data_IF_057962888185
#
_entry.id   IF_057962888185
#
_cell.length_a   1.000
_cell.length_b   1.000
_cell.length_c   1.000
_cell.angle_alpha   90.00
_cell.angle_beta   90.00
_cell.angle_gamma   90.00
#
_symmetry.space_group_name_H-M   'P 1'
#
loop_
_entity.id
_entity.type
_entity.pdbx_description
1 polymer ?
#
# COMPACT_ATOMS: atom_id res chain seq x y z
N UNK A 1 -5.79 24.20 25.64
CA UNK A 1 -4.79 24.88 25.08
C UNK A 1 -3.77 24.59 25.24
N UNK A 2 -2.78 23.69 24.27
CA UNK A 2 -2.08 22.84 24.84
C UNK A 2 -0.97 23.84 24.37
N UNK A 3 0.83 24.14 25.32
CA UNK A 3 1.42 25.21 24.61
C UNK A 3 2.13 24.94 23.75
N UNK A 4 2.66 25.87 22.40
CA UNK A 4 3.29 25.74 21.30
C UNK A 4 4.82 25.21 21.13
N UNK A 5 5.24 25.18 23.19
CA UNK A 5 6.44 24.59 22.98
C UNK A 5 6.96 22.83 23.84
N UNK A 6 5.61 22.84 23.62
CA UNK A 6 5.37 21.22 24.53
C UNK A 6 5.85 20.20 23.21
N UNK A 7 7.34 19.35 22.55
CA UNK A 7 7.11 18.51 22.00
C UNK A 7 5.88 18.01 21.24
N UNK A 8 5.80 17.71 20.10
CA UNK A 8 4.88 16.86 19.22
C UNK A 8 5.00 15.76 19.84
N UNK A 9 4.22 15.28 21.20
CA UNK A 9 4.12 14.35 21.79
C UNK A 9 3.46 12.93 20.23
N UNK A 10 3.83 11.83 20.36
CA UNK A 10 3.49 10.72 19.38
C UNK A 10 1.66 10.56 19.31
N UNK A 11 1.03 10.85 21.06
CA UNK A 11 0.01 10.77 21.16
C UNK A 11 -0.88 11.47 20.68
N UNK A 12 -0.36 12.65 20.42
CA UNK A 12 -1.12 14.05 19.34
C UNK A 12 -1.25 13.92 17.77
N UNK A 13 -0.53 12.92 17.05
CA UNK A 13 -0.06 12.81 16.10
C UNK A 13 -1.24 12.57 14.91
N UNK A 14 -2.11 12.29 15.31
CA UNK A 14 -3.13 11.66 15.17
C UNK A 14 -4.47 13.16 14.48
N UNK A 15 -4.32 14.13 15.45
CA UNK A 15 -4.74 15.36 15.35
C UNK A 15 -4.54 15.72 13.99
N UNK A 16 -3.26 15.55 13.16
CA UNK A 16 -2.56 15.78 12.11
C UNK A 16 -3.19 15.39 10.44
N UNK A 17 -3.29 13.98 11.23
CA UNK A 17 -3.43 13.06 9.73
C UNK A 17 -3.98 11.70 11.16
N UNK A 18 -5.55 10.85 10.19
CA UNK A 18 -5.82 9.88 10.65
C UNK A 18 -4.90 8.62 10.20
N UNK A 19 -4.38 8.85 9.14
CA UNK A 19 -2.92 7.24 8.76
C UNK A 19 -2.20 7.18 9.89
N UNK A 20 -2.06 8.83 10.57
CA UNK A 20 -0.67 8.48 11.54
C UNK A 20 -0.84 7.68 13.46
N UNK A 21 -2.66 6.99 13.59
CA UNK A 21 -3.14 7.14 14.55
C UNK A 21 -2.56 5.09 14.18
N UNK A 22 -1.96 4.41 15.45
CA UNK A 22 -1.46 3.36 15.78
C UNK A 22 -3.16 2.53 15.54
N UNK A 23 -4.29 2.67 15.62
CA UNK A 23 -5.87 2.14 15.43
C UNK A 23 -6.03 2.27 14.19
N UNK A 24 -5.47 2.73 13.17
CA UNK A 24 -5.80 3.21 11.81
C UNK A 24 -5.83 1.76 10.73
N UNK A 25 -6.83 1.47 9.89
CA UNK A 25 -7.18 0.39 9.19
C UNK A 25 -6.71 0.86 7.98
N UNK A 26 -6.00 2.12 7.58
CA UNK A 26 -5.43 2.71 6.49
C UNK A 26 -4.22 1.69 6.17
N UNK A 27 -3.27 1.42 6.61
CA UNK A 27 -2.00 0.30 5.64
C UNK A 27 -2.87 -1.07 5.40
N UNK A 28 -3.38 -1.44 6.30
CA UNK A 28 -4.19 -2.91 6.11
C UNK A 28 -4.83 -2.84 4.29
N UNK A 29 -5.86 -1.48 4.55
CA UNK A 29 -6.50 -1.72 3.46
C UNK A 29 -5.90 -1.16 1.87
N UNK A 30 -4.68 -0.65 2.20
CA UNK A 30 -3.46 -0.65 0.93
C UNK A 30 -2.91 -1.87 0.66
N UNK A 31 -2.74 -2.48 1.70
CA UNK A 31 -1.98 -3.65 1.26
C UNK A 31 -2.77 -4.67 0.80
N UNK A 32 -4.54 -4.57 1.24
CA UNK A 32 -5.42 -5.36 0.64
C UNK A 32 -5.63 -4.93 -0.77
N UNK A 33 -5.74 -3.40 -1.34
CA UNK A 33 -5.82 -3.05 -2.65
C UNK A 33 -4.62 -3.54 -3.24
N UNK A 34 -3.49 -3.65 -3.00
CA UNK A 34 -2.29 -4.39 -3.54
C UNK A 34 -2.43 -5.51 -3.93
N UNK A 35 -3.03 -6.61 -2.75
CA UNK A 35 -3.83 -8.00 -3.35
C UNK A 35 -4.88 -7.96 -4.53
N UNK A 36 -5.78 -7.27 -4.61
CA UNK A 36 -6.41 -7.21 -5.81
C UNK A 36 -6.27 -6.91 -6.69
N UNK A 37 -5.45 -5.89 -6.67
CA UNK A 37 -4.72 -5.37 -7.95
C UNK A 37 -4.05 -6.53 -8.72
N UNK A 38 -3.05 -7.11 -7.67
CA UNK A 38 -2.48 -8.62 -8.20
C UNK A 38 -3.39 -9.20 -8.66
N UNK A 39 -4.28 -9.90 -7.97
CA UNK A 39 -5.49 -10.55 -8.71
C UNK A 39 -6.15 -10.61 -9.58
N UNK A 40 -6.17 -9.18 -10.36
CA UNK A 40 -7.28 -8.93 -11.07
C UNK A 40 -5.98 -8.63 -12.60
N UNK A 41 -4.74 -8.07 -12.44
CA UNK A 41 -4.35 -8.20 -13.48
C UNK A 41 -3.43 -9.47 -13.68
N UNK A 42 -2.90 -10.66 -12.98
CA UNK A 42 -2.08 -11.73 -13.63
C UNK A 42 -3.08 -12.77 -14.25
N UNK A 43 -3.96 -13.16 -13.49
CA UNK A 43 -4.94 -14.14 -14.19
C UNK A 43 -5.87 -14.22 -15.23
N UNK A 44 -6.06 -12.71 -15.33
CA UNK A 44 -6.82 -12.09 -16.52
C UNK A 44 -6.96 -12.67 -17.82
N UNK A 45 -5.58 -12.66 -17.99
CA UNK A 45 -5.39 -13.11 -19.93
C UNK A 45 -5.36 -14.69 -20.17
N UNK A 46 -5.49 -15.42 -19.10
CA UNK A 46 -5.59 -16.50 -19.21
C UNK A 46 -7.41 -17.01 -19.57
N UNK A 47 -7.98 -16.18 -18.42
CA UNK A 47 -9.34 -16.25 -18.36
C UNK A 47 -9.89 -15.56 -19.74
N UNK A 48 -9.57 -14.42 -20.02
CA UNK A 48 -9.97 -14.04 -21.13
C UNK A 48 -9.45 -14.74 -22.63
N UNK A 49 -8.80 -15.66 -22.41
CA UNK A 49 -7.89 -16.41 -23.90
C UNK A 49 -7.17 -15.47 -24.85
N UNK A 50 -6.52 -14.33 -24.04
CA UNK A 50 -5.76 -13.37 -24.82
C UNK A 50 -4.24 -13.71 -24.61
N UNK A 51 -3.80 -14.67 -24.10
CA UNK A 51 -2.51 -15.24 -23.84
C UNK A 51 -1.96 -15.86 -25.38
N UNK A 52 -2.97 -16.01 -26.13
CA UNK A 52 -2.76 -16.70 -27.40
C UNK A 52 -2.67 -16.21 -28.26
N UNK A 53 -3.11 -14.64 -28.30
CA UNK A 53 -2.50 -13.49 -29.37
C UNK A 53 -1.50 -13.47 -28.51
N UNK A 54 -1.25 -12.79 -27.38
CA UNK A 54 0.37 -12.71 -27.00
C UNK A 54 0.86 -13.55 -27.52
N UNK A 55 1.19 -14.75 -27.57
CA UNK A 55 2.69 -15.74 -27.53
C UNK A 55 2.32 -15.58 -29.26
N UNK A 56 1.63 -15.20 -30.25
CA UNK A 56 1.59 -14.90 -31.29
C UNK A 56 3.05 -13.42 -32.17
N UNK A 57 2.82 -12.58 -30.68
CA UNK A 57 3.64 -11.66 -31.07
C UNK A 57 5.15 -12.12 -30.89
N UNK A 58 6.01 -11.04 -31.45
CA UNK A 58 7.55 -11.21 -31.06
C UNK A 58 7.83 -11.08 -29.71
N UNK A 59 7.34 -11.52 -28.71
CA UNK A 59 7.37 -10.01 -26.82
C UNK A 59 7.68 -12.05 -26.46
N UNK A 60 8.18 -11.81 -25.42
CA UNK A 60 8.93 -12.69 -24.56
C UNK A 60 8.25 -12.99 -23.40
N UNK A 61 7.99 -14.20 -22.28
CA UNK A 61 7.22 -13.88 -21.36
C UNK A 61 7.59 -12.82 -20.16
N UNK A 62 9.03 -12.98 -20.17
CA UNK A 62 9.74 -11.90 -19.06
C UNK A 62 9.16 -10.04 -19.52
N UNK A 63 8.76 -9.73 -20.27
CA UNK A 63 8.15 -8.59 -21.58
C UNK A 63 7.26 -8.42 -20.56
N UNK A 64 6.07 -9.52 -20.63
CA UNK A 64 4.74 -9.17 -20.30
C UNK A 64 4.54 -9.36 -18.68
N UNK A 65 5.67 -10.04 -18.01
CA UNK A 65 5.22 -10.01 -16.49
C UNK A 65 5.83 -8.50 -16.25
N UNK A 66 7.15 -7.98 -16.68
CA UNK A 66 7.34 -6.71 -16.18
C UNK A 66 6.51 -5.55 -16.72
N UNK A 67 5.89 -5.62 -17.99
CA UNK A 67 4.96 -4.98 -18.35
C UNK A 67 3.62 -4.77 -17.21
N UNK A 68 3.18 -5.90 -17.00
CA UNK A 68 2.29 -5.97 -15.83
C UNK A 68 2.37 -5.64 -14.45
N UNK A 69 3.80 -5.85 -13.82
CA UNK A 69 4.36 -5.61 -12.70
C UNK A 69 4.30 -4.05 -12.75
N UNK A 70 4.99 -3.13 -13.63
CA UNK A 70 4.64 -1.80 -13.88
C UNK A 70 3.73 -1.38 -13.69
N UNK A 71 2.90 -1.88 -14.95
CA UNK A 71 1.47 -1.40 -14.87
C UNK A 71 0.78 -1.27 -13.10
N UNK A 72 0.46 -2.55 -12.19
CA UNK A 72 0.47 -2.59 -11.03
C UNK A 72 1.06 -1.63 -10.03
N UNK A 73 2.36 -1.60 -10.42
CA UNK A 73 2.79 -0.58 -9.85
C UNK A 73 2.53 1.02 -9.31
N UNK A 74 2.47 1.57 -11.07
CA UNK A 74 2.17 2.55 -11.12
C UNK A 74 0.66 3.26 -10.91
N UNK A 75 -0.35 2.01 -11.07
CA UNK A 75 -1.54 2.06 -10.47
C UNK A 75 -1.71 2.41 -9.00
N UNK A 76 -1.09 1.89 -8.22
CA UNK A 76 -0.89 1.62 -7.07
C UNK A 76 -0.57 3.10 -6.85
N UNK A 77 0.74 3.72 -7.50
CA UNK A 77 1.63 5.09 -6.87
C UNK A 77 0.45 6.18 -7.14
N UNK A 78 -0.65 6.31 -8.38
CA UNK A 78 -1.42 7.12 -9.02
C UNK A 78 -2.61 6.96 -7.90
N UNK A 79 -3.23 5.80 -7.38
CA UNK A 79 -4.03 5.76 -6.27
C UNK A 79 -3.21 6.30 -4.56
N UNK A 80 -2.24 5.91 -4.41
CA UNK A 80 -2.08 6.63 -3.36
C UNK A 80 -1.59 8.10 -3.45
N UNK A 81 -1.43 8.47 -4.41
CA UNK A 81 -0.98 9.69 -4.89
C UNK A 81 -2.14 10.41 -4.48
N UNK A 82 -3.52 10.18 -5.16
CA UNK A 82 -4.68 10.64 -5.21
C UNK A 82 -5.07 10.68 -3.94
N UNK A 83 -4.94 9.57 -3.24
CA UNK A 83 -5.57 9.51 -1.70
C UNK A 83 -4.83 10.80 -1.05
N UNK A 84 -3.04 11.15 -1.34
CA UNK A 84 -2.56 12.00 -0.76
C UNK A 84 -3.08 13.51 -0.82
N UNK A 85 -3.31 13.47 -2.08
CA UNK A 85 -3.86 15.11 -2.74
C UNK A 85 -5.41 15.01 -2.05
N UNK A 86 -6.23 14.31 -1.92
CA UNK A 86 -7.56 14.73 -1.53
C UNK A 86 -7.33 14.71 0.05
N UNK A 87 -6.47 14.06 0.92
CA UNK A 87 -6.26 14.56 2.15
C UNK A 87 -5.63 15.66 2.59
N UNK A 88 -4.86 16.21 0.88
CA UNK A 88 -4.71 17.68 1.04
C UNK A 88 -5.09 18.78 1.15
N UNK A 89 -6.24 18.56 0.05
CA UNK A 89 -7.22 19.27 -0.34
C UNK A 89 -8.39 19.49 0.95
N UNK A 90 -8.87 18.36 1.58
CA UNK A 90 -9.45 18.82 2.62
C UNK A 90 -9.26 18.95 3.76
N UNK A 91 -7.82 19.38 4.03
CA UNK A 91 -6.97 20.40 5.13
C UNK A 91 -7.13 21.26 4.31
N UNK A 92 -6.98 21.79 3.39
CA UNK A 92 -6.85 23.62 2.76
C UNK A 92 -8.54 23.88 3.31
N UNK A 93 -9.86 23.48 3.34
CA UNK A 93 -10.72 23.68 3.31
C UNK A 93 -10.74 24.17 4.85
N UNK A 94 -9.80 23.85 6.02
CA UNK A 94 -10.35 23.25 7.61
C UNK A 94 -10.04 24.96 7.89
N UNK A 95 -10.79 25.86 8.30
CA UNK A 95 -10.52 27.22 9.27
C UNK A 95 -9.72 27.22 10.27
N UNK A 96 -8.90 26.10 10.70
CA UNK A 96 -8.02 26.47 11.99
C UNK A 96 -6.50 26.67 12.00
N UNK A 97 -6.37 27.28 10.76
CA UNK A 97 -5.34 27.64 9.95
C UNK A 97 -4.39 28.44 10.84
N UNK A 98 -4.81 28.70 12.37
CA UNK A 98 -3.69 29.52 13.11
C UNK A 98 -3.29 28.49 14.16
N UNK A 99 -3.73 27.53 14.57
CA UNK A 99 -2.91 26.28 15.52
C UNK A 99 -1.98 25.11 14.98
N UNK A 100 -1.44 24.71 16.00
CA UNK A 100 -0.63 23.81 15.58
C UNK A 100 -0.73 22.27 14.37
N UNK A 101 -2.01 22.25 14.25
CA UNK A 101 -2.27 21.11 13.58
C UNK A 101 -2.43 21.13 12.16
N UNK A 102 -1.13 21.87 11.34
CA UNK A 102 -0.86 22.68 10.32
C UNK A 102 -0.67 21.64 9.26
N UNK A 103 -1.05 20.91 7.73
CA UNK A 103 -0.56 20.48 6.73
C UNK A 103 0.43 20.69 6.52
N UNK A 104 1.57 19.87 6.60
CA UNK A 104 3.07 19.39 6.08
C UNK A 104 3.43 18.45 4.98
N UNK A 105 4.08 19.50 4.59
CA UNK A 105 4.98 18.74 2.90
C UNK A 105 5.34 17.09 3.34
N UNK A 106 6.05 17.55 4.14
CA UNK A 106 6.97 16.43 4.93
C UNK A 106 6.15 14.97 5.67
N UNK A 107 5.08 15.39 5.91
CA UNK A 107 4.06 14.62 6.66
C UNK A 107 3.40 14.01 5.61
N UNK A 108 3.35 14.51 4.44
CA UNK A 108 2.14 13.95 3.22
C UNK A 108 3.31 12.95 2.76
N UNK A 109 4.56 13.64 2.44
CA UNK A 109 5.40 12.09 2.15
C UNK A 109 6.03 11.37 2.53
N UNK A 110 5.95 11.56 3.47
CA UNK A 110 6.47 10.25 4.64
C UNK A 110 4.92 9.35 4.34
N UNK A 111 3.88 9.91 4.64
CA UNK A 111 2.49 9.12 4.89
C UNK A 111 2.39 8.32 3.42
N UNK A 112 2.58 9.61 1.85
CA UNK A 112 2.69 8.89 0.74
C UNK A 112 3.51 7.56 0.20
N UNK A 113 4.88 7.64 1.00
CA UNK A 113 5.85 6.53 1.05
C UNK A 113 5.25 5.52 1.98
N UNK A 114 5.12 5.71 2.79
CA UNK A 114 4.16 4.50 3.81
C UNK A 114 2.99 3.81 3.33
N UNK A 115 2.48 4.56 3.04
CA UNK A 115 0.72 3.76 1.77
C UNK A 115 1.68 3.20 0.55
N UNK A 116 2.35 3.48 -0.52
CA UNK A 116 3.01 2.96 -1.24
C UNK A 116 3.69 2.04 -1.30
N UNK A 117 4.83 1.88 0.15
CA UNK A 117 5.22 0.90 0.13
C UNK A 117 4.53 -0.55 1.11
N UNK A 118 3.69 -0.42 1.25
CA UNK A 118 2.68 -1.24 1.84
C UNK A 118 1.94 -2.00 1.10
N UNK A 119 1.25 -1.03 0.02
CA UNK A 119 0.41 -1.15 -1.32
C UNK A 119 1.52 -2.23 -2.31
N UNK A 120 2.78 -1.79 -2.13
CA UNK A 120 3.96 -2.50 -3.03
C UNK A 120 3.64 -3.86 -2.37
N UNK A 121 3.74 -4.08 -1.09
CA UNK A 121 4.35 -5.34 -0.52
C UNK A 121 2.86 -6.15 -0.27
N UNK A 122 1.78 -5.55 -0.74
CA UNK A 122 0.43 -6.05 -0.95
C UNK A 122 0.41 -6.92 -2.24
N UNK A 123 1.03 -6.02 -3.50
CA UNK A 123 1.25 -6.17 -4.58
C UNK A 123 2.29 -7.60 -4.75
N UNK A 124 3.12 -7.37 -4.11
CA UNK A 124 3.86 -8.86 -4.10
C UNK A 124 3.15 -10.12 -3.49
N UNK A 125 2.77 -9.84 -2.37
CA UNK A 125 1.84 -11.26 -1.88
C UNK A 125 1.01 -11.22 -3.02
N UNK A 126 0.64 -10.44 -3.16
CA UNK A 126 -1.17 -11.14 -4.34
C UNK A 126 -0.40 -11.79 -5.73
N UNK A 127 0.85 -11.39 -6.37
CA UNK A 127 1.14 -12.08 -7.09
C UNK A 127 1.75 -13.42 -6.73
N UNK A 128 2.29 -13.52 -5.76
CA UNK A 128 2.43 -14.92 -5.00
C UNK A 128 1.46 -15.71 -5.23
N UNK A 129 0.19 -15.05 -4.36
CA UNK A 129 -1.45 -15.77 -4.32
C UNK A 129 -1.49 -15.98 -5.42
N UNK A 130 -1.51 -15.46 -6.91
CA UNK A 130 -1.97 -15.50 -8.05
C UNK A 130 -1.16 -16.84 -9.03
N UNK A 131 -0.25 -16.30 -8.57
CA UNK A 131 0.55 -18.07 -9.09
C UNK A 131 0.73 -18.90 -8.46
N UNK A 132 0.33 -19.27 -6.70
CA UNK A 132 -0.16 -20.44 -6.39
C UNK A 132 -1.15 -20.99 -6.70
N UNK A 133 -2.42 -20.22 -6.87
CA UNK A 133 -3.74 -19.99 -6.71
C UNK A 133 -4.79 -21.12 -6.00
N UNK A 134 -4.34 -22.46 -5.97
CA UNK A 134 -4.48 -23.39 -4.76
C UNK A 134 -3.38 -23.25 -3.41
N UNK A 135 -2.14 -23.50 -4.07
CA UNK A 135 -1.28 -23.59 -2.72
C UNK A 135 -0.55 -21.70 -2.64
N UNK A 136 -1.01 -20.67 -2.74
CA UNK A 136 -0.86 -19.19 -2.33
C UNK A 136 -1.14 -19.29 -0.71
N UNK A 137 -2.13 -19.49 -0.44
CA UNK A 137 -2.78 -19.88 1.03
C UNK A 137 -1.36 -20.46 1.85
N UNK A 138 -0.87 -21.99 1.58
CA UNK A 138 0.33 -22.26 1.90
C UNK A 138 1.69 -21.18 2.34
N UNK A 139 2.19 -20.84 1.45
CA UNK A 139 2.68 -19.72 1.58
C UNK A 139 2.89 -18.45 2.35
N UNK A 140 1.60 -17.61 1.94
CA UNK A 140 1.33 -16.91 3.08
C UNK A 140 0.82 -17.06 4.37
N UNK A 141 0.52 -18.17 4.75
CA UNK A 141 0.38 -18.95 6.14
C UNK A 141 2.23 -19.19 6.71
N UNK A 142 2.76 -19.50 6.02
CA UNK A 142 4.28 -20.05 6.10
C UNK A 142 5.08 -18.80 6.52
N UNK A 143 4.84 -17.18 5.56
CA UNK A 143 5.15 -16.00 5.90
C UNK A 143 4.93 -15.56 7.03
N UNK A 144 3.35 -15.70 7.65
CA UNK A 144 2.83 -15.23 8.81
C UNK A 144 3.09 -15.84 9.80
N UNK A 145 3.55 -16.93 9.91
CA UNK A 145 4.31 -18.03 10.71
C UNK A 145 5.33 -17.71 10.69
N UNK A 146 6.25 -17.45 10.14
CA UNK A 146 8.01 -16.56 9.94
C UNK A 146 7.80 -15.59 10.73
N UNK A 147 6.68 -15.21 10.27
CA UNK A 147 6.93 -12.99 11.51
C UNK A 147 6.27 -13.40 12.45
N UNK A 148 5.28 -14.02 12.94
CA UNK A 148 4.58 -14.34 14.37
C UNK A 148 5.97 -15.02 15.71
N UNK A 149 6.36 -15.99 14.80
CA UNK A 149 7.50 -16.81 15.02
C UNK A 149 8.48 -15.57 15.25
N UNK A 150 9.20 -15.16 14.72
CA UNK A 150 10.35 -13.65 14.89
C UNK A 150 9.50 -12.78 15.90
N UNK A 151 8.62 -12.28 15.81
CA UNK A 151 7.99 -11.81 16.47
C UNK A 151 7.66 -11.91 18.32
N UNK A 152 7.87 -13.63 18.32
CA UNK A 152 7.60 -14.23 19.72
C UNK A 152 9.65 -14.21 19.84
N UNK A 153 10.08 -14.26 19.31
CA UNK A 153 11.83 -13.93 19.40
C UNK A 153 12.24 -12.48 19.67
N UNK A 154 11.56 -11.80 19.41
CA UNK A 154 12.01 -10.02 19.19
C UNK A 154 10.91 -8.97 19.68
N UNK A 155 10.51 -9.04 20.74
CA UNK A 155 9.40 -8.28 20.91
C UNK A 155 9.03 -7.37 20.45
N UNK A 156 10.06 -6.46 20.19
CA UNK A 156 10.52 -5.26 19.43
C UNK A 156 10.75 -4.78 18.05
N UNK A 157 10.53 -5.71 17.53
CA UNK A 157 10.45 -5.60 15.80
C UNK A 157 8.61 -6.13 15.57
#
# INVERSE_FOLDING_TARGET
>A
MVPLTQPLDEVSWFEIHSGLSADSIGPFLFYLMGIIVAYSLFPREYEERTIEFLHSLPVSRGQIFMAKWMAGTVLILAVCLCHEITNAVMQMGNGDSLTSAQFRWATLLKLLFLASTTALVGLAHGLLLSFGRQFGFLFLGFAAWGVSWLQSQYPYL
#
